data_IF_204488394577
#
_entry.id   IF_204488394577
#
_cell.length_a   1.000
_cell.length_b   1.000
_cell.length_c   1.000
_cell.angle_alpha   90.00
_cell.angle_beta   90.00
_cell.angle_gamma   90.00
#
_symmetry.space_group_name_H-M   'P 1'
#
loop_
_entity.id
_entity.type
_entity.pdbx_description
1 polymer ?
#
# COMPACT_ATOMS: atom_id res chain seq x y z
N UNK A 1 -14.56 23.84 18.33
CA UNK A 1 -13.04 24.27 18.20
C UNK A 1 -12.05 24.23 17.36
N UNK A 2 -12.04 25.29 16.62
CA UNK A 2 -11.06 26.04 15.14
C UNK A 2 -9.85 26.36 16.19
N UNK A 3 -8.52 25.06 15.58
CA UNK A 3 -7.44 25.45 15.81
C UNK A 3 -7.11 26.94 14.98
N UNK A 4 -6.59 28.04 15.79
CA UNK A 4 -5.54 28.82 15.25
C UNK A 4 -4.22 28.95 15.24
N UNK A 5 -3.97 30.08 13.76
CA UNK A 5 -2.83 29.69 12.68
C UNK A 5 -1.63 29.61 13.16
N UNK A 6 -0.43 29.19 12.94
CA UNK A 6 0.59 29.09 13.48
C UNK A 6 1.35 30.32 12.56
N UNK A 7 1.14 31.70 12.92
CA UNK A 7 2.43 32.38 11.87
C UNK A 7 2.82 33.59 13.52
N UNK A 8 4.27 34.00 13.33
CA UNK A 8 4.88 34.67 14.08
C UNK A 8 5.80 33.75 15.25
N UNK A 9 7.08 33.81 15.32
CA UNK A 9 8.21 34.20 16.11
C UNK A 9 9.77 33.17 15.87
N UNK A 10 10.06 33.04 14.61
CA UNK A 10 11.76 33.12 15.23
C UNK A 10 12.30 33.81 13.80
N UNK A 11 12.80 34.51 14.51
CA UNK A 11 14.05 35.47 13.55
C UNK A 11 15.45 34.45 14.21
N UNK A 12 16.11 34.62 12.46
CA UNK A 12 17.36 33.94 12.70
C UNK A 12 18.43 34.47 13.31
N UNK A 13 18.96 34.19 14.17
CA UNK A 13 20.30 34.48 14.80
C UNK A 13 21.44 33.62 14.55
N UNK A 14 22.19 33.74 13.79
CA UNK A 14 23.42 33.09 12.98
C UNK A 14 24.51 32.70 13.69
N UNK A 15 24.95 31.30 13.20
CA UNK A 15 26.23 31.40 13.36
C UNK A 15 27.17 31.10 14.51
N UNK A 16 27.43 29.92 15.01
CA UNK A 16 29.14 29.24 15.36
C UNK A 16 28.91 27.93 15.23
N UNK A 17 29.99 27.00 14.53
CA UNK A 17 31.12 26.95 14.13
C UNK A 17 31.08 25.47 13.15
N UNK A 18 31.77 25.83 11.81
CA UNK A 18 32.41 24.51 11.43
C UNK A 18 34.01 24.22 12.15
N UNK A 19 34.53 22.73 11.38
CA UNK A 19 35.67 22.23 11.95
C UNK A 19 35.64 21.91 13.34
N UNK A 20 36.09 20.67 13.96
CA UNK A 20 37.76 19.85 13.39
C UNK A 20 37.35 18.26 13.10
N UNK A 21 38.58 18.14 12.68
CA UNK A 21 38.31 16.21 12.40
C UNK A 21 39.85 15.95 12.69
N UNK A 22 39.28 14.16 13.21
CA UNK A 22 40.13 13.42 13.18
C UNK A 22 41.56 13.63 14.48
N UNK A 23 42.21 12.02 14.62
CA UNK A 23 42.45 10.74 14.27
C UNK A 23 42.47 9.64 15.10
N UNK A 24 42.77 8.48 14.70
CA UNK A 24 43.40 7.19 15.46
C UNK A 24 43.42 6.79 17.11
N UNK A 25 42.49 5.37 17.21
CA UNK A 25 44.15 4.65 18.24
C UNK A 25 43.86 3.19 17.27
N UNK A 26 44.50 2.07 17.34
CA UNK A 26 44.78 0.83 17.41
C UNK A 26 44.52 -0.07 18.50
N UNK A 27 44.42 -1.15 18.01
CA UNK A 27 44.40 -2.19 18.64
C UNK A 27 44.59 -3.53 18.20
N UNK A 28 45.34 -4.19 18.05
CA UNK A 28 44.83 -5.92 17.17
C UNK A 28 45.40 -6.79 18.40
N UNK A 29 44.63 -7.74 18.35
CA UNK A 29 45.64 -9.08 19.04
C UNK A 29 44.88 -10.32 18.27
N UNK A 30 45.51 -11.12 17.85
CA UNK A 30 44.92 -12.37 17.51
C UNK A 30 45.60 -13.25 18.36
N UNK A 31 44.55 -14.37 18.68
CA UNK A 31 45.56 -16.31 19.09
C UNK A 31 44.42 -17.10 18.30
N UNK A 32 45.26 -18.10 18.07
CA UNK A 32 44.71 -18.74 17.01
C UNK A 32 44.06 -20.33 17.99
N UNK A 33 42.99 -21.38 17.52
CA UNK A 33 43.13 -22.85 17.24
C UNK A 33 42.16 -23.68 18.00
N UNK A 34 41.14 -24.43 18.14
CA UNK A 34 41.77 -25.57 17.16
C UNK A 34 40.85 -27.07 17.38
N UNK A 35 40.18 -27.91 16.67
CA UNK A 35 39.95 -29.29 16.98
C UNK A 35 38.14 -29.15 16.89
N UNK A 36 37.68 -29.80 15.81
CA UNK A 36 37.43 -31.40 15.41
C UNK A 36 36.44 -32.30 16.89
N UNK A 37 35.75 -32.81 15.88
CA UNK A 37 35.12 -33.93 14.97
C UNK A 37 34.23 -34.87 15.52
N UNK A 38 33.57 -35.54 15.09
CA UNK A 38 33.07 -36.87 15.03
C UNK A 38 31.36 -37.30 14.95
N UNK A 39 30.85 -37.70 14.03
CA UNK A 39 29.85 -39.35 14.34
C UNK A 39 28.47 -38.76 14.50
N UNK A 40 27.79 -39.17 13.34
CA UNK A 40 26.20 -39.77 13.25
C UNK A 40 26.29 -40.85 14.96
N UNK A 41 25.06 -41.81 15.12
CA UNK A 41 24.02 -41.89 13.83
C UNK A 41 22.63 -41.69 14.63
N UNK A 42 21.79 -42.22 13.63
CA UNK A 42 20.47 -42.95 13.51
C UNK A 42 20.74 -44.46 14.29
N UNK A 43 19.35 -44.45 14.78
CA UNK A 43 18.03 -45.12 14.09
C UNK A 43 16.64 -44.81 15.06
N UNK A 44 15.88 -44.55 13.87
CA UNK A 44 14.69 -46.14 13.80
C UNK A 44 13.71 -46.28 14.29
N UNK A 45 12.28 -46.23 13.89
CA UNK A 45 11.56 -47.24 14.43
C UNK A 45 10.20 -46.66 14.96
N UNK A 46 8.53 -46.56 14.93
CA UNK A 46 8.01 -47.59 14.53
C UNK A 46 6.73 -47.01 14.46
N UNK A 47 5.61 -46.90 12.92
CA UNK A 47 5.31 -48.02 12.55
C UNK A 47 3.66 -47.80 12.85
N UNK A 48 2.66 -47.57 11.98
CA UNK A 48 1.37 -48.45 11.71
C UNK A 48 0.57 -47.74 10.57
N UNK A 49 0.63 -48.11 9.23
CA UNK A 49 -0.05 -49.01 8.74
C UNK A 49 -1.57 -48.72 8.36
N UNK A 50 -2.07 -48.32 7.22
CA UNK A 50 -3.10 -49.40 6.74
C UNK A 50 -4.28 -48.03 5.88
N UNK A 51 -4.80 -48.18 4.64
CA UNK A 51 -5.07 -49.60 4.07
C UNK A 51 -5.08 -49.43 2.33
N UNK A 52 -4.85 -49.74 1.37
CA UNK A 52 -5.16 -50.04 0.05
C UNK A 52 -6.89 -49.86 -0.48
N UNK A 53 -6.66 -48.26 -1.97
CA UNK A 53 -7.20 -48.59 -3.03
C UNK A 53 -8.62 -48.92 -3.28
N UNK A 54 -9.21 -48.60 -4.74
CA UNK A 54 -9.06 -48.72 -6.11
C UNK A 54 -9.40 -47.64 -6.65
N UNK A 55 -8.57 -47.36 -8.12
CA UNK A 55 -9.22 -46.71 -9.34
C UNK A 55 -10.11 -47.66 -10.29
N UNK A 56 -10.87 -46.21 -10.80
CA UNK A 56 -11.80 -47.14 -12.22
C UNK A 56 -12.09 -45.57 -12.61
N UNK A 57 -11.67 -45.31 -13.82
CA UNK A 57 -11.87 -45.27 -15.32
C UNK A 57 -13.40 -44.74 -15.63
N UNK A 58 -13.94 -43.90 -16.36
CA UNK A 58 -15.01 -43.67 -17.36
C UNK A 58 -15.29 -44.44 -18.51
N UNK A 59 -15.73 -44.01 -19.72
CA UNK A 59 -16.47 -43.06 -19.74
C UNK A 59 -18.23 -43.79 -20.66
N UNK A 60 -19.31 -42.51 -21.27
CA UNK A 60 -20.09 -42.99 -22.37
C UNK A 60 -21.20 -43.27 -21.62
N UNK A 61 -22.48 -43.04 -22.15
CA UNK A 61 -22.82 -42.39 -22.88
C UNK A 61 -24.82 -42.53 -23.27
N UNK A 62 -25.36 -41.36 -23.40
CA UNK A 62 -26.87 -41.71 -24.38
C UNK A 62 -27.48 -40.71 -25.02
N UNK A 63 -27.99 -40.62 -25.92
CA UNK A 63 -28.98 -39.99 -27.17
C UNK A 63 -30.08 -39.37 -26.92
N UNK A 64 -30.11 -38.41 -28.05
CA UNK A 64 -31.81 -38.38 -28.73
C UNK A 64 -31.95 -36.84 -29.06
N UNK A 65 -31.77 -36.47 -29.70
CA UNK A 65 -32.18 -36.21 -31.53
C UNK A 65 -32.89 -34.66 -31.74
N UNK A 66 -33.21 -33.66 -31.93
CA UNK A 66 -33.76 -33.95 -33.62
C UNK A 66 -33.17 -32.99 -34.26
N UNK A 67 -33.06 -33.25 -35.91
CA UNK A 67 -32.33 -32.63 -37.41
C UNK A 67 -32.77 -30.89 -37.63
N UNK A 68 -32.31 -30.02 -37.59
CA UNK A 68 -31.44 -29.91 -38.59
C UNK A 68 -32.75 -28.75 -39.82
N UNK A 69 -32.53 -27.57 -39.89
CA UNK A 69 -31.97 -26.44 -41.54
C UNK A 69 -31.71 -25.76 -41.49
N UNK A 70 -30.24 -25.44 -42.11
CA UNK A 70 -29.91 -24.64 -43.27
C UNK A 70 -29.69 -22.62 -42.86
N UNK A 71 -28.40 -22.30 -42.95
CA UNK A 71 -28.02 -21.35 -43.65
C UNK A 71 -28.64 -19.96 -43.36
N UNK A 72 -28.21 -18.98 -42.79
CA UNK A 72 -28.10 -17.38 -43.42
C UNK A 72 -26.76 -17.01 -42.50
N UNK A 73 -25.98 -16.87 -42.67
CA UNK A 73 -24.37 -15.47 -42.83
C UNK A 73 -25.45 -14.08 -42.68
N UNK A 74 -26.14 -13.69 -41.55
CA UNK A 74 -25.95 -12.46 -41.81
C UNK A 74 -24.95 -11.99 -40.55
N UNK A 75 -23.93 -10.79 -40.23
CA UNK A 75 -22.40 -10.75 -40.02
C UNK A 75 -23.58 -9.39 -39.41
N UNK A 76 -24.24 -9.41 -38.30
CA UNK A 76 -24.51 -8.45 -37.25
C UNK A 76 -23.03 -8.37 -36.69
N UNK A 77 -22.50 -6.93 -37.40
CA UNK A 77 -21.41 -6.28 -36.54
C UNK A 77 -22.40 -6.01 -35.26
N UNK A 78 -22.29 -6.78 -34.53
CA UNK A 78 -22.33 -6.27 -32.66
C UNK A 78 -21.68 -4.83 -33.11
N UNK A 79 -22.10 -3.66 -32.48
CA UNK A 79 -21.40 -2.36 -31.96
C UNK A 79 -22.05 -2.62 -30.95
N UNK A 80 -21.19 -3.80 -30.29
CA UNK A 80 -20.47 -3.08 -28.99
C UNK A 80 -20.00 -1.88 -28.99
N UNK A 81 -21.08 -1.01 -28.87
CA UNK A 81 -21.37 0.37 -28.01
C UNK A 81 -20.34 -0.33 -26.68
N UNK A 82 -18.97 -0.26 -26.68
CA UNK A 82 -18.07 0.58 -25.67
C UNK A 82 -18.79 1.62 -25.42
N UNK A 83 -19.69 1.40 -24.33
CA UNK A 83 -19.86 2.57 -23.44
C UNK A 83 -18.88 2.86 -22.29
N UNK A 84 -17.60 2.72 -22.77
CA UNK A 84 -16.11 3.16 -22.52
C UNK A 84 -16.51 4.77 -21.72
N UNK A 85 -16.14 5.07 -20.63
CA UNK A 85 -15.78 6.73 -20.14
C UNK A 85 -17.38 7.35 -19.89
N UNK A 86 -17.79 6.49 -18.72
CA UNK A 86 -18.34 7.59 -17.67
C UNK A 86 -18.75 7.26 -16.31
N UNK A 87 -17.57 5.71 -15.92
CA UNK A 87 -17.31 5.65 -14.53
C UNK A 87 -15.76 5.42 -14.21
N UNK A 88 -15.49 6.51 -13.76
CA UNK A 88 -14.23 7.45 -13.36
C UNK A 88 -13.46 6.19 -12.08
N UNK A 89 -13.55 5.05 -12.66
CA UNK A 89 -13.35 3.97 -11.13
C UNK A 89 -11.58 4.13 -11.73
N UNK A 90 -10.62 4.20 -10.47
CA UNK A 90 -9.39 4.33 -10.47
C UNK A 90 -8.60 3.34 -9.11
N UNK A 91 -8.10 2.69 -10.03
CA UNK A 91 -6.62 1.20 -9.29
C UNK A 91 -6.08 2.13 -8.11
N UNK A 92 -5.92 1.79 -6.96
CA UNK A 92 -4.67 2.04 -6.16
C UNK A 92 -3.54 2.62 -6.74
N UNK A 93 -3.00 1.80 -7.17
CA UNK A 93 -1.84 2.13 -8.11
C UNK A 93 -1.72 3.46 -9.54
N UNK A 94 -2.74 3.78 -9.38
CA UNK A 94 -2.88 5.08 -9.77
C UNK A 94 -3.32 6.37 -9.10
N UNK A 95 -3.09 6.06 -7.67
CA UNK A 95 -3.27 7.36 -6.55
C UNK A 95 -2.16 7.53 -6.07
N UNK A 96 -1.62 8.44 -5.65
CA UNK A 96 -0.87 9.34 -5.05
C UNK A 96 -0.36 8.41 -3.94
N UNK A 97 0.67 7.43 -4.16
CA UNK A 97 1.48 6.59 -2.82
C UNK A 97 2.62 7.10 -2.48
N UNK A 98 2.91 6.72 -1.01
CA UNK A 98 4.16 7.10 -0.13
C UNK A 98 4.88 6.21 -0.35
N UNK A 99 6.26 6.31 -0.50
CA UNK A 99 6.95 5.33 -0.03
C UNK A 99 7.13 5.22 1.41
N UNK A 100 7.46 3.34 1.20
CA UNK A 100 6.96 2.80 2.82
C UNK A 100 8.21 3.00 3.44
N UNK A 101 8.28 3.50 4.83
CA UNK A 101 9.37 3.53 5.41
C UNK A 101 9.51 2.01 6.24
N UNK A 102 10.33 1.29 6.12
CA UNK A 102 10.49 -0.23 6.66
C UNK A 102 11.95 -0.12 7.94
N UNK A 103 11.07 -0.56 8.77
CA UNK A 103 12.58 -0.59 10.20
C UNK A 103 11.91 -2.26 11.00
N UNK A 104 13.12 -2.98 11.52
CA UNK A 104 13.07 -3.80 12.09
C UNK A 104 11.72 -4.24 13.19
N UNK A 105 10.92 -5.03 13.47
CA UNK A 105 9.98 -5.23 14.74
C UNK A 105 10.51 -5.19 16.06
N UNK A 106 11.86 -5.89 16.01
CA UNK A 106 12.97 -5.87 17.30
C UNK A 106 13.26 -3.68 18.04
N UNK A 107 12.99 -3.20 16.66
CA UNK A 107 13.65 -1.48 16.77
C UNK A 107 12.75 -0.86 18.14
N UNK A 108 13.26 -0.21 18.62
CA UNK A 108 12.59 0.69 20.16
C UNK A 108 11.76 1.51 19.33
N UNK A 109 10.64 1.66 20.02
CA UNK A 109 9.80 2.75 20.05
C UNK A 109 9.96 4.23 19.50
N UNK A 110 11.36 4.05 20.86
CA UNK A 110 12.27 5.64 20.73
C UNK A 110 12.81 6.02 19.12
N UNK A 111 13.71 5.04 18.37
CA UNK A 111 14.51 4.72 17.17
C UNK A 111 13.16 4.99 16.52
N UNK A 112 12.07 4.33 16.62
CA UNK A 112 10.83 4.16 15.38
C UNK A 112 10.34 5.51 15.17
N UNK A 113 9.96 6.02 16.84
CA UNK A 113 9.67 7.52 16.43
C UNK A 113 10.32 8.31 16.01
N UNK A 114 12.15 8.52 16.09
CA UNK A 114 13.22 9.31 15.31
C UNK A 114 13.22 9.45 13.88
N UNK A 115 13.00 7.91 13.20
CA UNK A 115 12.81 7.47 11.95
C UNK A 115 11.66 8.21 11.79
N UNK A 116 10.60 8.09 11.90
CA UNK A 116 9.09 8.66 11.20
C UNK A 116 9.53 10.29 11.24
N UNK A 117 9.52 10.90 12.61
CA UNK A 117 10.08 12.07 12.20
C UNK A 117 10.96 12.53 11.18
N UNK A 118 11.87 12.02 11.08
CA UNK A 118 13.10 12.88 9.84
C UNK A 118 12.57 12.54 8.86
N UNK A 119 11.74 11.10 8.46
CA UNK A 119 11.26 10.98 6.90
C UNK A 119 9.69 11.63 6.80
N UNK A 120 8.97 12.53 8.13
CA UNK A 120 7.98 13.11 8.09
C UNK A 120 6.66 12.37 7.57
N UNK A 121 6.85 10.97 8.17
CA UNK A 121 5.90 9.80 8.11
C UNK A 121 5.23 10.04 9.07
N UNK A 122 3.58 9.58 8.97
CA UNK A 122 3.26 8.70 10.63
C UNK A 122 2.87 7.63 10.62
N UNK A 123 3.38 6.74 9.71
CA UNK A 123 3.09 5.41 10.07
C UNK A 123 4.31 5.08 9.46
N UNK A 124 5.04 3.28 9.87
CA UNK A 124 5.89 2.64 9.59
C UNK A 124 5.68 1.30 9.36
N UNK A 125 5.92 0.56 8.17
CA UNK A 125 5.80 -1.20 8.36
C UNK A 125 7.22 -1.45 9.14
N UNK A 126 6.84 -2.58 9.41
CA UNK A 126 7.66 -3.32 10.56
C UNK A 126 7.70 -4.90 9.63
N UNK A 127 9.03 -5.86 9.71
CA UNK A 127 9.42 -6.86 9.51
C UNK A 127 10.18 -7.53 10.16
N UNK A 128 9.70 -9.01 10.62
CA UNK A 128 10.82 -9.81 11.52
C UNK A 128 12.40 -10.31 10.47
N UNK A 129 12.48 -11.25 11.45
CA UNK A 129 13.28 -11.57 10.98
C UNK A 129 14.05 -12.34 9.49
N UNK A 130 12.75 -12.59 9.25
CA UNK A 130 12.99 -13.19 7.58
C UNK A 130 12.49 -11.99 6.47
N UNK A 131 12.42 -11.09 7.00
CA UNK A 131 11.79 -9.44 6.20
C UNK A 131 10.59 -9.34 5.77
N UNK A 132 10.13 -10.66 6.15
CA UNK A 132 8.34 -10.38 5.93
C UNK A 132 7.47 -8.99 6.96
N UNK A 133 6.87 -8.64 5.73
CA UNK A 133 5.71 -7.70 6.47
C UNK A 133 5.22 -8.53 7.94
N UNK A 134 5.38 -8.12 9.19
CA UNK A 134 4.68 -8.68 10.27
C UNK A 134 3.89 -7.96 10.81
N UNK A 135 3.90 -6.22 10.84
CA UNK A 135 3.18 -5.33 11.44
C UNK A 135 3.10 -4.06 11.02
N UNK A 136 2.28 -3.22 11.37
CA UNK A 136 2.25 -1.82 11.43
C UNK A 136 2.22 -0.50 12.45
N UNK A 137 3.35 0.45 12.21
CA UNK A 137 3.02 1.24 13.68
C UNK A 137 2.61 2.69 13.39
N UNK A 138 1.69 3.18 13.81
CA UNK A 138 1.16 4.50 13.78
C UNK A 138 0.74 5.29 14.82
N UNK A 139 1.19 6.73 14.50
CA UNK A 139 0.95 8.17 15.26
C UNK A 139 -0.52 7.17 16.51
N UNK A 140 -1.08 7.26 16.21
CA UNK A 140 -2.23 6.26 16.52
C UNK A 140 -1.73 5.28 18.18
N UNK A 141 -1.19 4.14 17.41
CA UNK A 141 -0.62 3.37 18.21
C UNK A 141 0.45 3.94 19.36
N UNK A 142 1.56 4.60 19.07
CA UNK A 142 2.17 5.23 19.94
C UNK A 142 1.31 6.12 20.33
N UNK A 143 0.58 7.28 20.77
CA UNK A 143 -0.48 7.98 21.52
C UNK A 143 -1.12 6.84 22.43
N UNK A 144 -2.09 6.02 21.79
CA UNK A 144 -2.91 4.52 22.91
C UNK A 144 -2.26 3.86 23.14
N UNK A 145 -0.96 2.97 22.72
CA UNK A 145 -0.52 1.94 23.72
C UNK A 145 1.02 2.12 24.22
N UNK A 146 1.74 3.24 23.89
CA UNK A 146 2.66 3.95 24.29
C UNK A 146 2.59 4.75 25.79
N UNK A 147 2.04 5.49 24.91
CA UNK A 147 1.96 7.17 25.73
C UNK A 147 1.13 6.92 26.65
N UNK A 148 -0.31 6.73 26.57
CA UNK A 148 -1.72 6.27 27.47
C UNK A 148 -1.11 5.28 28.33
N UNK A 149 0.18 4.61 28.41
CA UNK A 149 0.11 3.05 29.58
C UNK A 149 1.36 3.80 29.72
N UNK A 150 2.30 4.82 29.65
CA UNK A 150 3.33 4.71 30.22
C UNK A 150 4.31 4.28 30.01
N UNK A 151 4.67 3.35 28.86
CA UNK A 151 5.73 2.51 28.36
C UNK A 151 7.31 3.54 28.16
N UNK A 152 8.05 2.96 28.48
CA UNK A 152 9.41 3.63 28.49
C UNK A 152 9.47 3.72 27.35
N UNK A 153 10.08 4.16 26.22
CA UNK A 153 10.24 4.23 24.80
C UNK A 153 11.60 3.63 24.38
N UNK A 154 12.58 3.83 25.36
CA UNK A 154 13.97 3.47 25.06
C UNK A 154 13.86 1.60 25.13
N UNK A 155 13.25 1.30 25.60
CA UNK A 155 12.88 -0.09 26.43
C UNK A 155 12.04 -0.96 25.57
N UNK A 156 11.40 -0.72 24.76
CA UNK A 156 9.72 -1.16 24.47
C UNK A 156 10.31 -1.46 23.17
N UNK A 157 10.33 -2.38 22.62
CA UNK A 157 10.18 -2.69 21.32
C UNK A 157 9.16 -2.64 21.12
N UNK A 158 8.86 -2.47 19.19
CA UNK A 158 8.01 -1.85 18.29
C UNK A 158 6.56 -2.89 18.17
N UNK A 159 7.26 -3.62 18.16
CA UNK A 159 7.00 -5.45 18.23
C UNK A 159 5.45 -5.91 19.24
N UNK A 160 5.68 -4.74 20.54
CA UNK A 160 5.11 -4.76 21.65
C UNK A 160 4.01 -3.97 21.23
N UNK A 161 3.98 -2.77 20.88
CA UNK A 161 2.92 -1.81 20.78
C UNK A 161 2.30 -1.92 19.22
N UNK A 162 2.77 -2.54 18.16
CA UNK A 162 2.42 -2.42 16.70
C UNK A 162 1.08 -3.24 16.48
N UNK A 163 0.63 -2.92 15.40
CA UNK A 163 -0.76 -3.59 15.08
C UNK A 163 0.27 -5.02 13.91
N UNK A 164 -0.69 -6.00 14.35
CA UNK A 164 0.19 -7.31 13.58
C UNK A 164 -0.91 -7.61 12.51
N UNK A 165 -0.15 -8.56 11.40
CA UNK A 165 -0.92 -8.42 10.36
C UNK A 165 -1.78 -7.56 9.84
N UNK A 166 -1.51 -6.50 9.32
CA UNK A 166 -1.62 -5.32 9.14
C UNK A 166 -2.67 -5.65 7.52
N UNK A 167 -4.19 -5.24 7.66
CA UNK A 167 -4.63 -5.51 6.63
C UNK A 167 -3.93 -4.41 5.06
N UNK A 168 -3.83 -5.33 4.09
CA UNK A 168 -3.43 -4.25 2.49
C UNK A 168 -3.97 -4.55 1.53
N UNK A 169 -3.63 -4.03 0.72
CA UNK A 169 -4.60 -4.12 -1.00
C UNK A 169 -3.47 -4.32 -2.08
N UNK A 170 -4.30 -4.59 -2.65
CA UNK A 170 -3.14 -4.53 -4.22
C UNK A 170 -3.48 -3.61 -4.93
N UNK A 171 -1.81 -3.34 -5.83
CA UNK A 171 -2.38 -2.19 -6.75
C UNK A 171 -3.45 -1.80 -7.92
N UNK A 172 -3.87 -2.82 -8.05
CA UNK A 172 -5.12 -3.39 -8.98
C UNK A 172 -6.32 -3.45 -8.20
N UNK A 173 -6.46 -3.35 -6.77
CA UNK A 173 -7.47 -3.30 -5.86
C UNK A 173 -8.41 -1.48 -6.19
N UNK A 174 -9.60 -1.87 -6.20
CA UNK A 174 -10.26 -0.31 -6.64
C UNK A 174 -10.17 0.64 -5.53
N UNK A 175 -9.69 2.01 -5.65
CA UNK A 175 -9.48 3.21 -4.76
C UNK A 175 -10.67 3.07 -3.49
N UNK A 176 -12.09 2.52 -4.38
CA UNK A 176 -13.04 3.06 -3.31
C UNK A 176 -13.41 1.82 -2.45
N UNK A 177 -12.50 0.51 -2.73
CA UNK A 177 -12.88 -0.30 -2.20
C UNK A 177 -11.63 -0.35 -0.77
N UNK A 178 -10.52 0.70 -1.01
CA UNK A 178 -9.40 0.58 -0.43
C UNK A 178 -9.90 1.76 0.50
N UNK A 179 -10.31 2.39 0.58
CA UNK A 179 -11.38 3.89 1.01
C UNK A 179 -12.63 3.30 2.23
N UNK A 180 -13.36 2.40 1.33
CA UNK A 180 -13.33 1.97 2.43
C UNK A 180 -13.26 0.37 3.36
N UNK A 181 -12.16 -0.08 3.26
CA UNK A 181 -11.24 -0.86 4.30
C UNK A 181 -10.86 0.14 5.39
N UNK A 182 -10.49 1.37 4.66
CA UNK A 182 -9.74 2.42 6.04
C UNK A 182 -10.97 3.15 6.70
N UNK A 183 -12.37 3.53 5.96
CA UNK A 183 -13.02 3.85 6.78
C UNK A 183 -13.89 2.55 7.78
N UNK A 184 -14.31 1.18 7.34
CA UNK A 184 -14.71 0.14 8.11
C UNK A 184 -13.60 -0.18 9.29
N UNK A 185 -12.60 -0.43 9.25
CA UNK A 185 -11.31 -0.68 9.75
C UNK A 185 -10.93 0.66 10.41
N UNK A 186 -11.73 1.68 10.59
CA UNK A 186 -10.88 2.83 11.50
C UNK A 186 -9.55 2.64 11.55
N UNK A 187 -8.68 2.86 9.85
CA UNK A 187 -7.54 3.32 10.20
C UNK A 187 -7.27 4.09 8.93
N UNK A 188 -6.06 4.87 8.68
CA UNK A 188 -5.85 5.65 7.76
C UNK A 188 -4.51 5.39 6.78
N UNK A 189 -3.84 4.37 7.17
CA UNK A 189 -2.96 3.49 6.17
C UNK A 189 -3.11 2.36 5.75
N UNK A 190 -2.89 2.02 4.54
CA UNK A 190 -2.52 0.40 4.08
C UNK A 190 -1.54 0.32 3.13
N UNK A 191 -1.01 -1.01 3.74
CA UNK A 191 0.29 -1.48 2.92
C UNK A 191 -0.46 -1.59 1.29
N UNK A 192 0.37 -1.36 0.35
CA UNK A 192 0.49 -1.73 -0.68
C UNK A 192 1.02 -2.68 -1.53
N UNK A 193 0.49 -3.89 -1.73
CA UNK A 193 0.90 -5.01 -2.62
C UNK A 193 0.84 -5.02 -3.56
N UNK A 194 1.81 -5.25 -4.06
CA UNK A 194 2.22 -5.92 -5.77
C UNK A 194 3.13 -6.95 -5.54
N UNK A 195 2.95 -7.96 -7.04
CA UNK A 195 3.67 -9.09 -6.69
C UNK A 195 3.97 -9.85 -5.91
N UNK A 196 3.51 -9.85 -4.34
CA UNK A 196 3.90 -10.53 -3.15
C UNK A 196 4.62 -9.78 -2.31
N UNK A 197 5.13 -8.48 -2.73
CA UNK A 197 6.21 -7.68 -2.42
C UNK A 197 5.10 -6.37 -1.67
N UNK A 198 5.63 -5.46 -0.58
CA UNK A 198 4.80 -3.97 -0.29
C UNK A 198 5.92 -3.30 -1.01
N UNK A 199 5.13 -2.53 -2.25
CA UNK A 199 5.51 -1.83 -3.11
C UNK A 199 5.78 -0.04 -2.69
N UNK A 200 4.61 0.01 -1.25
CA UNK A 200 4.17 1.88 -1.03
C UNK A 200 3.14 1.49 0.03
N UNK A 201 3.12 2.86 0.64
CA UNK A 201 1.95 3.15 1.30
C UNK A 201 1.20 3.72 0.78
N UNK A 202 -0.22 3.64 1.11
CA UNK A 202 -1.48 4.38 0.92
C UNK A 202 -2.21 5.40 2.20
N UNK A 203 -2.44 6.05 1.84
CA UNK A 203 -2.65 7.54 3.15
C UNK A 203 -4.01 8.10 2.56
N UNK A 204 -5.17 8.05 3.07
CA UNK A 204 -6.76 8.22 3.31
C UNK A 204 -6.16 9.85 3.37
N UNK A 205 -5.77 10.20 3.71
CA UNK A 205 -5.53 11.87 3.07
C UNK A 205 -4.72 12.42 2.26
N UNK A 206 -4.04 11.15 1.13
CA UNK A 206 -3.54 11.69 -0.34
C UNK A 206 -4.71 11.06 -0.87
N UNK A 207 -5.22 10.12 -0.83
CA UNK A 207 -6.68 10.19 -1.92
C UNK A 207 -7.50 11.37 -1.44
N UNK A 208 -7.85 11.80 -0.39
CA UNK A 208 -8.82 12.99 -0.46
C UNK A 208 -8.33 14.33 -1.25
N UNK A 209 -7.00 14.74 -1.16
CA UNK A 209 -6.33 15.09 -2.15
C UNK A 209 -6.39 14.83 -3.90
N UNK A 210 -6.31 13.76 -3.74
CA UNK A 210 -6.68 13.54 -5.44
C UNK A 210 -7.75 13.50 -5.70
N UNK A 211 -8.60 13.66 -4.73
CA UNK A 211 -10.57 13.47 -5.08
C UNK A 211 -10.43 15.20 -5.32
N UNK A 212 -10.05 15.97 -4.46
CA UNK A 212 -10.11 17.37 -4.64
C UNK A 212 -9.63 17.72 -5.61
N UNK A 213 -8.37 17.38 -6.09
CA UNK A 213 -7.49 17.76 -7.39
C UNK A 213 -8.15 17.66 -8.62
N UNK A 214 -8.94 16.42 -8.72
CA UNK A 214 -9.33 15.95 -10.03
C UNK A 214 -10.94 16.52 -9.90
N UNK A 215 -11.66 16.83 -8.81
CA UNK A 215 -12.75 17.86 -9.22
C UNK A 215 -12.53 19.35 -9.70
N UNK A 216 -11.69 19.69 -8.74
CA UNK A 216 -10.99 20.80 -9.27
C UNK A 216 -10.70 20.69 -11.31
N UNK A 217 -10.26 20.25 -11.92
CA UNK A 217 -9.62 19.68 -13.15
C UNK A 217 -10.98 19.44 -13.59
N UNK A 218 -11.80 18.42 -13.01
CA UNK A 218 -13.15 18.71 -14.01
C UNK A 218 -13.86 19.95 -14.23
N UNK A 219 -14.04 21.01 -13.24
CA UNK A 219 -15.63 21.53 -13.26
C UNK A 219 -14.27 23.12 -13.92
N UNK A 220 -12.91 23.28 -13.99
CA UNK A 220 -12.25 23.57 -14.94
C UNK A 220 -12.44 23.80 -16.40
N UNK A 221 -12.38 22.28 -16.54
CA UNK A 221 -12.58 21.60 -18.01
C UNK A 221 -13.81 22.06 -18.53
N UNK A 222 -14.82 21.85 -17.49
CA UNK A 222 -16.59 22.11 -17.70
C UNK A 222 -16.76 23.16 -17.88
N UNK A 223 -16.41 24.45 -17.20
CA UNK A 223 -16.04 25.63 -17.07
C UNK A 223 -15.40 26.25 -18.79
N UNK A 224 -13.92 25.76 -19.29
CA UNK A 224 -13.76 25.85 -20.48
C UNK A 224 -15.04 25.60 -22.00
N UNK A 225 -15.27 24.64 -21.44
CA UNK A 225 -16.33 24.00 -22.52
C UNK A 225 -17.39 24.59 -22.59
N UNK A 226 -17.98 25.30 -20.96
CA UNK A 226 -19.27 25.87 -21.51
C UNK A 226 -18.80 27.06 -21.97
N UNK A 227 -18.15 28.10 -21.95
CA UNK A 227 -17.63 29.22 -22.26
C UNK A 227 -17.41 28.71 -24.09
N UNK A 228 -16.74 28.07 -24.71
CA UNK A 228 -16.33 27.50 -25.84
C UNK A 228 -17.75 27.27 -26.69
N UNK A 229 -18.72 26.39 -26.16
CA UNK A 229 -20.19 26.32 -26.60
C UNK A 229 -20.82 28.04 -26.70
N UNK A 230 -20.79 28.51 -25.56
CA UNK A 230 -21.44 29.65 -25.88
C UNK A 230 -20.83 31.08 -26.97
N UNK A 231 -19.49 30.60 -27.30
CA UNK A 231 -18.62 31.63 -27.99
C UNK A 231 -19.01 31.03 -29.60
N UNK A 232 -19.70 29.93 -29.62
CA UNK A 232 -19.78 29.66 -31.14
C UNK A 232 -21.46 29.98 -31.22
N UNK A 233 -22.09 29.75 -30.34
CA UNK A 233 -23.51 30.23 -30.81
C UNK A 233 -23.74 31.95 -30.88
N UNK A 234 -22.77 32.45 -30.28
CA UNK A 234 -22.63 34.14 -30.75
C UNK A 234 -22.52 34.32 -32.30
N UNK A 235 -21.30 33.56 -32.63
CA UNK A 235 -20.71 33.35 -34.35
C UNK A 235 -21.76 33.27 -35.40
N UNK A 236 -23.00 32.38 -34.99
CA UNK A 236 -23.74 31.27 -36.15
C UNK A 236 -24.91 32.75 -36.05
N UNK A 237 -25.41 33.06 -34.83
CA UNK A 237 -26.94 34.03 -35.01
C UNK A 237 -26.98 34.95 -36.04
N UNK A 238 -25.44 35.61 -36.72
CA UNK A 238 -25.21 36.53 -36.81
C UNK A 238 -24.68 36.55 -39.30
N UNK A 239 -25.28 35.61 -39.86
CA UNK A 239 -24.90 35.21 -40.65
C UNK A 239 -26.41 34.79 -41.09
N UNK A 240 -27.39 34.89 -40.62
CA UNK A 240 -28.94 34.54 -41.40
C UNK A 240 -29.83 35.56 -41.15
N UNK A 241 -29.14 36.55 -41.17
CA UNK A 241 -30.25 38.59 -41.45
C UNK A 241 -29.39 39.01 -42.40
N UNK A 242 -29.76 38.47 -44.07
CA UNK A 242 -29.22 39.22 -45.08
C UNK A 242 -30.03 38.89 -46.37
#
# INVERSE_FOLDING_TARGET
>A
PIYPDRRGLLSPDQRCRRSESLPLSRGGSRMDGAGGGGGGPHPSRRSISSAAGPRRRGPSMENGHDAAATAARRSSATISRTTSTVTGERTVKRLRLSKALTIPDHTTVYEACRRMAARRVDAVLLTDSNALLCGILTDKDITTRVIARELKLEDTPVSKVMTRNPLFVLGDTLAVEALQKMVQGKFRHLPVVDNGEVIALLDIAKCLYDAIARMERAAEKGRAIAAAVEGVEKHWGTSVAG
#
